data_IF_494438867709
#
_entry.id   IF_494438867709
#
_cell.length_a   1.000
_cell.length_b   1.000
_cell.length_c   1.000
_cell.angle_alpha   90.00
_cell.angle_beta   90.00
_cell.angle_gamma   90.00
#
_symmetry.space_group_name_H-M   'P 1'
#
loop_
_entity.id
_entity.type
_entity.pdbx_description
1 polymer ?
#
# COMPACT_ATOMS: atom_id res chain seq x y z
N UNK A 1 5.11 18.11 -7.07
CA UNK A 1 5.79 16.85 -6.45
C UNK A 1 5.59 17.01 -4.95
N UNK A 2 4.71 16.12 -4.18
CA UNK A 2 5.36 16.53 -2.58
C UNK A 2 5.17 15.07 -2.09
N UNK A 3 6.08 15.04 -1.24
CA UNK A 3 6.80 13.88 -0.63
C UNK A 3 6.05 13.69 1.40
N UNK A 4 5.09 13.21 1.37
CA UNK A 4 5.37 12.63 3.56
C UNK A 4 5.61 11.72 4.02
N UNK A 5 6.62 11.79 4.66
CA UNK A 5 7.44 10.74 5.01
C UNK A 5 6.68 10.16 6.76
N UNK A 6 6.64 9.02 6.93
CA UNK A 6 5.74 8.22 7.67
C UNK A 6 5.78 7.44 8.86
N UNK A 7 7.74 7.41 9.69
CA UNK A 7 8.10 6.25 9.93
C UNK A 7 9.20 5.82 9.04
N UNK A 8 8.91 4.52 8.38
CA UNK A 8 9.42 3.96 7.32
C UNK A 8 8.59 3.84 6.04
N UNK A 9 7.37 4.05 6.34
CA UNK A 9 6.65 4.65 4.97
C UNK A 9 6.45 6.11 4.49
N UNK A 10 6.45 5.98 2.90
CA UNK A 10 5.91 7.39 1.87
C UNK A 10 4.78 7.33 1.24
N UNK A 11 4.16 8.70 1.31
CA UNK A 11 3.32 8.94 0.81
C UNK A 11 3.86 9.89 -0.77
N UNK A 12 3.77 9.36 -1.98
CA UNK A 12 4.26 10.29 -3.08
C UNK A 12 2.71 10.86 -3.76
N UNK A 13 2.92 12.30 -4.07
CA UNK A 13 1.66 12.68 -4.66
C UNK A 13 2.09 14.22 -5.62
N UNK A 14 1.37 13.19 -7.04
CA UNK A 14 1.88 13.98 -8.22
C UNK A 14 1.21 15.04 -8.24
N UNK A 15 1.50 16.38 -9.29
CA UNK A 15 0.84 17.48 -9.31
C UNK A 15 -0.27 17.50 -9.76
N UNK A 16 -0.98 16.56 -10.18
CA UNK A 16 -1.90 16.08 -10.75
C UNK A 16 -2.82 15.22 -9.88
N UNK A 17 -2.55 15.24 -8.16
CA UNK A 17 -3.25 14.48 -7.29
C UNK A 17 -2.90 12.94 -7.34
N UNK A 18 -2.62 12.30 -7.95
CA UNK A 18 -2.22 10.93 -8.07
C UNK A 18 -1.32 10.56 -7.03
N UNK A 19 -1.44 9.29 -6.68
CA UNK A 19 -0.95 9.15 -5.07
C UNK A 19 -0.05 7.52 -5.62
N UNK A 20 1.27 7.43 -5.62
CA UNK A 20 1.98 6.48 -4.62
C UNK A 20 2.46 6.55 -3.16
N UNK A 21 2.21 4.84 -3.17
CA UNK A 21 2.83 4.48 -1.70
C UNK A 21 3.85 3.74 -1.36
N UNK A 22 4.65 4.20 -0.56
CA UNK A 22 5.92 3.05 0.18
C UNK A 22 5.26 2.57 1.14
N UNK A 23 5.12 1.55 1.72
CA UNK A 23 4.32 0.57 2.94
C UNK A 23 5.95 0.32 3.81
N UNK A 24 6.61 1.23 4.09
CA UNK A 24 8.37 0.33 4.38
C UNK A 24 7.91 -0.02 6.22
N UNK A 25 6.50 0.18 6.82
CA UNK A 25 6.51 -0.30 8.11
C UNK A 25 6.49 1.13 9.17
N UNK A 26 5.08 0.94 9.75
CA UNK A 26 5.21 2.19 10.83
C UNK A 26 4.46 3.67 10.08
N UNK A 27 3.68 4.17 10.91
CA UNK A 27 3.28 5.63 10.54
C UNK A 27 1.56 4.64 10.12
N UNK A 28 0.51 5.63 10.24
CA UNK A 28 -0.55 5.74 9.74
C UNK A 28 -0.95 6.14 8.07
N UNK A 29 -0.46 5.43 7.64
CA UNK A 29 -0.32 6.27 6.15
C UNK A 29 -1.99 6.57 5.90
N UNK A 30 -2.78 4.76 6.11
CA UNK A 30 -4.33 5.36 6.17
C UNK A 30 -4.76 6.42 6.06
N UNK A 31 -4.56 6.65 6.97
CA UNK A 31 -5.61 7.89 7.77
C UNK A 31 -4.50 9.38 7.50
N UNK A 32 -3.32 8.89 6.73
CA UNK A 32 -2.71 10.30 6.75
C UNK A 32 -3.57 10.57 4.98
N UNK A 33 -3.51 9.59 4.44
CA UNK A 33 -4.40 9.52 2.86
C UNK A 33 -5.95 9.91 3.08
N UNK A 34 -6.56 9.71 4.10
CA UNK A 34 -8.03 10.18 4.25
C UNK A 34 -7.81 11.84 4.51
N UNK A 35 -6.73 12.08 5.07
CA UNK A 35 -6.45 13.99 5.17
C UNK A 35 -5.94 14.18 3.88
N UNK A 36 -5.75 13.88 3.63
CA UNK A 36 -4.97 14.62 2.46
C UNK A 36 -5.76 14.64 0.82
N UNK A 37 -6.40 13.36 0.71
CA UNK A 37 -7.29 13.04 -0.58
C UNK A 37 -8.68 13.63 -0.72
N UNK A 38 -9.19 13.95 -1.35
CA UNK A 38 -10.78 13.61 -1.18
C UNK A 38 -11.39 12.95 -1.26
N UNK A 39 -12.09 13.12 -0.31
CA UNK A 39 -13.61 11.92 0.19
C UNK A 39 -13.84 11.06 -0.89
N UNK A 40 -13.73 11.02 -2.51
CA UNK A 40 -14.31 10.63 -3.08
C UNK A 40 -13.14 9.82 -3.89
N UNK A 41 -11.76 10.42 -3.66
CA UNK A 41 -10.79 9.66 -4.63
C UNK A 41 -10.14 8.57 -3.73
N UNK A 42 -10.58 7.13 -3.78
CA UNK A 42 -10.23 6.44 -3.62
C UNK A 42 -8.98 4.99 -4.06
N UNK A 43 -8.63 6.22 -4.82
CA UNK A 43 -7.44 5.74 -5.65
C UNK A 43 -5.93 5.48 -5.25
N UNK A 44 -5.25 4.74 -5.31
CA UNK A 44 -3.26 5.09 -5.66
C UNK A 44 -3.10 3.97 -6.64
N UNK A 45 -2.62 4.96 -7.07
CA UNK A 45 -1.94 4.23 -8.46
C UNK A 45 -0.75 3.35 -8.11
N UNK A 46 -0.01 2.92 -7.63
CA UNK A 46 1.26 2.47 -7.00
C UNK A 46 1.02 2.51 -5.46
N UNK A 47 1.32 0.86 -5.21
CA UNK A 47 1.79 0.93 -3.91
C UNK A 47 3.19 -0.37 -3.71
N UNK A 48 4.15 -0.28 -3.31
CA UNK A 48 5.13 -1.00 -3.05
C UNK A 48 5.14 -1.27 -1.58
N UNK A 49 5.39 -2.72 -1.61
CA UNK A 49 6.05 -3.45 -0.08
C UNK A 49 7.52 -3.75 -0.21
N UNK A 50 7.84 -3.24 0.62
CA UNK A 50 9.78 -3.97 0.55
C UNK A 50 10.22 -5.18 0.72
N UNK A 51 8.87 -5.81 1.84
CA UNK A 51 8.83 -7.50 2.20
C UNK A 51 7.47 -7.96 2.38
N UNK A 52 7.89 -9.38 2.08
CA UNK A 52 6.90 -9.89 2.34
C UNK A 52 6.72 -10.95 3.87
N UNK A 53 6.63 -9.61 4.91
CA UNK A 53 6.47 -9.77 5.88
C UNK A 53 5.26 -9.37 6.89
N UNK A 54 4.65 -10.05 8.27
CA UNK A 54 3.39 -9.63 8.52
C UNK A 54 3.35 -8.45 8.95
N UNK A 55 4.76 -7.74 9.31
CA UNK A 55 4.30 -6.58 9.58
C UNK A 55 3.94 -5.67 8.48
N UNK A 56 4.75 -5.90 7.24
CA UNK A 56 4.47 -4.94 6.16
C UNK A 56 2.83 -5.31 5.49
N UNK A 57 2.29 -6.40 5.38
CA UNK A 57 1.10 -6.76 5.58
C UNK A 57 -0.33 -5.98 6.14
N UNK A 58 0.49 -5.76 7.73
CA UNK A 58 -0.59 -5.33 8.70
C UNK A 58 -0.93 -3.70 8.43
N UNK A 59 0.49 -3.46 7.63
CA UNK A 59 0.15 -2.13 8.01
C UNK A 59 0.01 -1.79 5.87
N UNK A 60 -0.42 -2.80 5.30
CA UNK A 60 -1.17 -2.81 4.20
C UNK A 60 -2.53 -2.64 3.47
N UNK A 61 -3.11 -3.38 4.89
CA UNK A 61 -4.09 -4.19 5.18
C UNK A 61 -5.39 -2.98 5.31
N UNK A 62 -5.03 -1.97 6.02
CA UNK A 62 -5.49 -0.78 5.97
C UNK A 62 -6.43 -0.14 4.20
N UNK A 63 -5.08 0.09 3.89
CA UNK A 63 -4.89 0.56 2.82
C UNK A 63 -5.55 -0.39 1.32
N UNK A 64 -5.27 -1.23 1.31
CA UNK A 64 -6.47 -2.14 0.38
C UNK A 64 -7.70 -2.24 0.84
N UNK A 65 -8.25 -2.25 2.12
CA UNK A 65 -9.52 -2.34 2.81
C UNK A 65 -9.98 -0.66 2.58
N UNK A 66 -9.82 0.43 2.02
CA UNK A 66 -10.22 1.46 2.16
C UNK A 66 -9.79 1.86 0.60
N UNK A 67 -8.71 1.74 -0.05
CA UNK A 67 -8.34 2.19 -1.20
C UNK A 67 -8.28 0.93 -2.67
N UNK A 68 -8.94 1.62 -3.75
CA UNK A 68 -8.35 0.57 -4.64
C UNK A 68 -7.16 0.99 -5.55
N UNK A 69 -5.82 -0.17 -5.27
CA UNK A 69 -4.72 0.19 -5.91
C UNK A 69 -4.82 -0.23 -7.02
N UNK A 70 -4.12 -0.05 -8.16
CA UNK A 70 -3.81 -0.01 -9.45
C UNK A 70 -3.10 -1.20 -9.85
N UNK A 71 -1.79 -0.57 -9.52
CA UNK A 71 -0.60 -1.40 -9.19
C UNK A 71 0.35 -1.60 -7.90
N UNK A 72 0.46 -2.97 -7.68
CA UNK A 72 1.00 -3.44 -6.23
C UNK A 72 1.97 -3.76 -6.65
N UNK A 73 3.58 -3.51 -5.66
CA UNK A 73 4.46 -4.21 -5.98
C UNK A 73 5.06 -4.89 -5.30
N UNK A 74 5.34 -5.55 -5.41
CA UNK A 74 6.05 -6.66 -3.88
C UNK A 74 6.98 -7.54 -4.44
N UNK A 75 8.09 -7.42 -3.56
CA UNK A 75 9.25 -7.99 -4.12
C UNK A 75 9.43 -9.53 -3.45
N UNK A 76 10.32 -10.59 -4.76
CA UNK A 76 9.79 -12.29 -4.95
C UNK A 76 9.87 -12.58 -3.64
N UNK A 77 9.26 -14.03 -3.69
CA UNK A 77 9.52 -14.86 -3.00
C UNK A 77 8.51 -15.15 -2.37
N UNK A 78 8.05 -16.16 -1.35
CA UNK A 78 6.80 -16.83 -0.66
C UNK A 78 6.30 -15.82 0.33
N UNK A 79 5.12 -15.35 0.78
CA UNK A 79 5.05 -14.89 1.86
C UNK A 79 4.95 -15.64 3.15
N UNK A 80 5.70 -14.58 4.24
CA UNK A 80 5.87 -14.89 5.40
C UNK A 80 4.67 -16.04 6.30
N UNK A 81 4.22 -16.36 6.78
CA UNK A 81 3.35 -17.04 7.74
C UNK A 81 3.15 -15.71 8.68
N UNK A 82 1.08 -15.64 8.99
CA UNK A 82 0.86 -14.81 10.71
C UNK A 82 -0.01 -14.40 10.02
N UNK A 83 -0.97 -14.09 10.61
CA UNK A 83 -2.71 -13.93 11.13
C UNK A 83 -3.33 -12.99 10.11
N UNK A 84 -2.10 -12.10 9.88
CA UNK A 84 -3.32 -11.19 8.49
C UNK A 84 -3.08 -11.66 7.32
N UNK A 85 -2.67 -12.77 6.92
CA UNK A 85 -2.03 -13.56 5.77
C UNK A 85 -3.32 -13.73 4.44
N UNK A 86 -4.36 -14.49 5.84
CA UNK A 86 -5.69 -14.68 5.02
C UNK A 86 -6.56 -14.02 4.35
N UNK A 87 -6.80 -12.90 5.59
CA UNK A 87 -7.29 -11.58 5.19
C UNK A 87 -6.45 -10.67 4.21
N UNK A 88 -5.13 -10.48 4.06
CA UNK A 88 -4.56 -9.90 2.88
C UNK A 88 -5.10 -10.39 1.61
N UNK A 89 -4.74 -11.58 1.40
CA UNK A 89 -4.65 -12.21 0.06
C UNK A 89 -6.25 -11.88 -0.13
N UNK A 90 -7.72 -11.79 0.75
CA UNK A 90 -8.41 -11.73 0.16
C UNK A 90 -8.81 -10.51 -0.12
N UNK A 91 -8.82 -9.28 0.57
CA UNK A 91 -9.09 -7.93 -0.04
C UNK A 91 -7.95 -7.63 -1.32
N UNK A 92 -6.90 -8.39 -1.23
CA UNK A 92 -5.77 -8.19 -2.64
C UNK A 92 -6.55 -7.94 -3.35
N UNK A 93 -7.30 -9.57 -3.79
CA UNK A 93 -8.38 -9.98 -5.05
C UNK A 93 -9.33 -9.14 -5.33
N UNK A 94 -9.82 -8.25 -4.61
CA UNK A 94 -10.94 -7.23 -4.81
C UNK A 94 -10.31 -5.92 -4.82
N UNK A 95 -8.97 -5.91 -4.32
CA UNK A 95 -8.99 -4.32 -4.19
C UNK A 95 -7.62 -4.14 -5.27
N UNK A 96 -6.52 -4.88 -5.65
CA UNK A 96 -5.47 -4.70 -6.51
C UNK A 96 -5.90 -4.32 -7.83
N UNK A 97 -5.59 -4.06 -8.71
CA UNK A 97 -5.72 -4.72 -10.25
C UNK A 97 -4.75 -5.15 -11.06
N UNK A 98 -3.98 -5.08 -10.50
CA UNK A 98 -2.50 -5.37 -10.98
C UNK A 98 -1.41 -5.64 -9.74
N UNK A 99 -0.28 -6.85 -9.62
CA UNK A 99 0.28 -7.14 -8.83
C UNK A 99 1.74 -7.98 -9.90
N UNK A 100 2.72 -6.97 -9.41
CA UNK A 100 3.88 -7.15 -10.16
C UNK A 100 4.95 -7.48 -8.87
N UNK A 101 5.92 -8.35 -9.73
CA UNK A 101 6.77 -9.04 -8.76
C UNK A 101 8.24 -7.80 -9.68
N UNK A 102 8.88 -7.90 -8.50
CA UNK A 102 10.42 -7.20 -8.35
C UNK A 102 11.15 -8.06 -7.95
N UNK A 103 12.09 -8.33 -8.47
CA UNK A 103 13.73 -9.14 -8.21
C UNK A 103 14.78 -8.54 -8.27
N UNK A 104 15.43 -8.51 -7.28
CA UNK A 104 16.54 -7.88 -7.11
C UNK A 104 17.78 -8.31 -7.71
#
# INVERSE_FOLDING_TARGET
>A
LHAIFLGGSAIIQSPSGHQAVFAGGGGDVASTLDRIAPLWDREIELLITPQRSEYTRRDTLPLLQRYRVQTLVVPDGSEAEGDSLAEWQRVLVSSVGRVLTASI
#
